data_IF_140397989172
#
_entry.id   IF_140397989172
#
_cell.length_a   1.000
_cell.length_b   1.000
_cell.length_c   1.000
_cell.angle_alpha   90.00
_cell.angle_beta   90.00
_cell.angle_gamma   90.00
#
_symmetry.space_group_name_H-M   'P 1'
#
loop_
_entity.id
_entity.type
_entity.pdbx_description
1 polymer ?
#
# COMPACT_ATOMS: atom_id res chain seq x y z
N UNK A 1 4.44 -44.34 -65.72
CA UNK A 1 4.02 -44.69 -64.65
C UNK A 1 4.41 -43.98 -63.57
N UNK A 2 4.01 -43.13 -63.02
CA UNK A 2 4.41 -42.91 -62.07
C UNK A 2 5.53 -43.15 -61.49
N UNK A 3 6.44 -42.55 -60.36
CA UNK A 3 6.45 -42.39 -58.98
C UNK A 3 7.77 -43.75 -58.57
N UNK A 4 8.87 -44.42 -58.21
CA UNK A 4 9.70 -43.43 -56.96
C UNK A 4 10.94 -43.35 -57.24
N UNK A 5 11.66 -42.11 -56.67
CA UNK A 5 12.96 -41.86 -56.15
C UNK A 5 12.83 -42.19 -55.03
N UNK A 6 13.61 -43.39 -54.69
CA UNK A 6 14.43 -43.03 -53.40
C UNK A 6 15.04 -42.05 -52.54
N UNK A 7 14.36 -41.70 -50.99
CA UNK A 7 14.96 -40.89 -50.36
C UNK A 7 16.41 -41.28 -50.01
N UNK A 8 17.30 -40.50 -49.61
CA UNK A 8 18.64 -40.76 -49.37
C UNK A 8 18.71 -39.83 -47.93
N UNK A 9 18.82 -40.49 -46.92
CA UNK A 9 18.95 -40.35 -45.27
C UNK A 9 20.20 -39.48 -45.36
N UNK A 10 20.89 -38.58 -45.29
CA UNK A 10 21.79 -37.68 -44.82
C UNK A 10 22.06 -38.66 -43.43
N UNK A 11 23.13 -38.80 -42.85
CA UNK A 11 23.37 -38.92 -41.30
C UNK A 11 23.77 -37.88 -40.83
N UNK A 12 22.82 -37.24 -39.96
CA UNK A 12 22.98 -35.83 -39.28
C UNK A 12 24.19 -35.89 -38.76
N UNK A 13 24.90 -34.55 -38.84
CA UNK A 13 26.18 -33.93 -38.51
C UNK A 13 26.31 -33.99 -36.83
N UNK A 14 26.66 -34.65 -36.06
CA UNK A 14 26.66 -35.06 -35.03
C UNK A 14 27.44 -33.46 -34.36
N UNK A 15 26.77 -32.78 -33.16
CA UNK A 15 27.44 -31.72 -32.87
C UNK A 15 28.28 -31.64 -31.90
N UNK A 16 29.56 -31.14 -31.54
CA UNK A 16 30.08 -31.22 -30.51
C UNK A 16 30.00 -31.34 -29.28
N UNK A 17 30.32 -32.32 -28.36
CA UNK A 17 30.12 -32.11 -26.95
C UNK A 17 30.08 -30.91 -25.90
N UNK A 18 29.14 -30.30 -25.34
CA UNK A 18 29.68 -28.95 -24.79
C UNK A 18 30.82 -29.70 -23.70
N UNK A 19 31.81 -28.72 -23.03
CA UNK A 19 32.41 -29.37 -22.00
C UNK A 19 32.11 -29.30 -21.05
N UNK A 20 32.42 -30.18 -20.02
CA UNK A 20 31.68 -30.32 -18.77
C UNK A 20 31.59 -29.01 -17.57
N UNK A 21 32.71 -28.26 -17.83
CA UNK A 21 33.30 -27.01 -17.14
C UNK A 21 32.25 -25.94 -17.40
N UNK A 22 31.43 -25.92 -18.57
CA UNK A 22 30.66 -24.69 -19.50
C UNK A 22 29.25 -25.02 -18.26
N UNK A 23 29.14 -26.83 -18.64
CA UNK A 23 27.70 -26.90 -18.20
C UNK A 23 28.19 -26.73 -16.67
N UNK A 24 28.96 -26.92 -15.52
CA UNK A 24 29.07 -26.55 -13.91
C UNK A 24 28.34 -25.34 -14.21
N UNK A 25 29.02 -24.05 -14.89
CA UNK A 25 28.95 -22.78 -14.66
C UNK A 25 27.91 -22.33 -15.10
N UNK A 26 26.90 -22.72 -16.23
CA UNK A 26 26.00 -22.76 -16.08
C UNK A 26 24.33 -23.11 -15.48
N UNK A 27 25.31 -24.33 -14.43
CA UNK A 27 24.29 -24.76 -13.26
C UNK A 27 24.22 -23.77 -12.39
N UNK A 28 25.33 -23.23 -11.89
CA UNK A 28 25.65 -22.31 -10.90
C UNK A 28 24.66 -20.69 -11.24
N UNK A 29 25.08 -20.27 -12.41
CA UNK A 29 24.12 -19.33 -13.11
C UNK A 29 22.73 -19.60 -13.01
N UNK A 30 22.08 -20.80 -13.07
CA UNK A 30 20.43 -20.91 -12.95
C UNK A 30 20.29 -20.95 -11.46
N UNK A 31 21.26 -21.95 -10.94
CA UNK A 31 20.60 -21.77 -9.27
C UNK A 31 20.32 -20.32 -8.70
N UNK A 32 21.64 -19.32 -9.04
CA UNK A 32 21.44 -18.18 -8.30
C UNK A 32 20.21 -16.83 -8.97
N UNK A 33 20.05 -17.45 -10.48
CA UNK A 33 18.70 -16.46 -10.78
C UNK A 33 17.16 -17.27 -10.44
N UNK A 34 17.85 -18.65 -9.74
CA UNK A 34 16.35 -18.89 -9.52
C UNK A 34 15.88 -18.42 -8.06
N UNK A 35 17.30 -18.42 -7.18
CA UNK A 35 17.41 -17.76 -6.08
C UNK A 35 17.27 -16.28 -5.95
N UNK A 36 17.26 -15.40 -7.18
CA UNK A 36 16.57 -14.16 -7.16
C UNK A 36 15.03 -13.95 -7.54
N UNK A 37 14.65 -15.05 -8.48
CA UNK A 37 12.94 -14.84 -8.26
C UNK A 37 12.33 -15.50 -7.37
N UNK A 38 12.81 -15.86 -6.20
CA UNK A 38 11.92 -16.27 -5.06
C UNK A 38 11.85 -14.85 -3.99
N UNK A 39 12.72 -13.81 -4.03
CA UNK A 39 12.66 -13.01 -3.74
C UNK A 39 11.18 -11.85 -4.36
N UNK A 40 11.07 -12.51 -5.44
CA UNK A 40 9.80 -10.71 -6.11
C UNK A 40 8.36 -11.23 -5.58
N UNK A 41 8.23 -12.22 -4.43
CA UNK A 41 7.05 -12.97 -4.87
C UNK A 41 6.53 -11.99 -3.18
N UNK A 42 7.48 -11.44 -2.43
CA UNK A 42 7.41 -10.90 -1.00
C UNK A 42 6.52 -9.50 -0.78
N UNK A 43 6.04 -9.18 -1.79
CA UNK A 43 6.05 -7.98 -2.10
C UNK A 43 4.48 -7.55 -1.96
N UNK A 44 3.71 -8.29 -1.88
CA UNK A 44 2.27 -8.36 -2.24
C UNK A 44 1.41 -7.97 -0.76
N UNK A 45 1.82 -7.69 0.74
CA UNK A 45 1.28 -7.52 1.97
C UNK A 45 0.86 -6.19 2.16
N UNK A 46 0.40 -5.70 1.46
CA UNK A 46 0.26 -3.92 1.33
C UNK A 46 -1.62 -4.12 0.97
N UNK A 47 -1.59 -3.87 2.33
CA UNK A 47 -3.24 -3.19 2.75
C UNK A 47 -4.27 -4.28 2.54
N UNK A 48 -4.76 -4.49 3.51
CA UNK A 48 -5.99 -4.81 3.71
C UNK A 48 -7.03 -3.60 3.21
N UNK A 49 -7.62 -3.49 2.09
CA UNK A 49 -8.94 -2.82 1.81
C UNK A 49 -9.48 -2.31 3.24
N UNK A 50 -9.73 -0.88 3.81
CA UNK A 50 -10.47 -0.24 4.82
C UNK A 50 -11.59 -0.98 4.60
N UNK A 51 -11.89 -1.97 5.11
CA UNK A 51 -13.28 -3.01 4.92
C UNK A 51 -14.39 -1.95 5.82
N UNK A 52 -15.56 -1.59 5.24
CA UNK A 52 -16.46 -0.07 6.10
C UNK A 52 -17.45 -1.11 6.10
N UNK A 53 -17.00 -2.15 7.14
CA UNK A 53 -18.02 -3.06 8.14
C UNK A 53 -19.39 -2.10 8.91
N UNK A 54 -20.22 -2.97 8.70
CA UNK A 54 -21.24 -2.64 9.66
C UNK A 54 -21.04 -2.59 10.71
N UNK A 55 -21.40 -1.56 11.80
CA UNK A 55 -21.21 -1.44 13.12
C UNK A 55 -21.72 -3.55 13.94
N UNK A 56 -22.66 -3.98 13.16
CA UNK A 56 -23.30 -4.64 13.71
C UNK A 56 -22.43 -5.66 12.91
N UNK A 57 -21.97 -5.95 12.15
CA UNK A 57 -20.57 -6.99 11.56
C UNK A 57 -19.66 -6.92 12.21
N UNK A 58 -19.40 -5.59 12.56
CA UNK A 58 -18.13 -5.58 13.64
C UNK A 58 -18.15 -6.01 15.22
N UNK A 59 -19.23 -6.16 15.73
CA UNK A 59 -20.00 -6.18 16.74
C UNK A 59 -20.02 -7.70 16.86
N UNK A 60 -20.53 -8.48 16.22
CA UNK A 60 -20.44 -9.90 15.68
C UNK A 60 -19.43 -10.60 15.74
N UNK A 61 -18.38 -10.08 14.23
CA UNK A 61 -16.58 -10.63 14.21
C UNK A 61 -16.22 -10.51 15.40
N UNK A 62 -16.60 -9.35 16.50
CA UNK A 62 -15.85 -9.36 17.60
C UNK A 62 -16.29 -10.32 18.71
N UNK A 63 -17.35 -10.23 19.13
CA UNK A 63 -18.20 -11.14 20.03
C UNK A 63 -17.63 -12.99 19.84
N UNK A 64 -17.84 -12.71 18.29
CA UNK A 64 -17.37 -14.20 18.04
C UNK A 64 -15.63 -14.79 18.42
N UNK A 65 -14.80 -13.71 17.97
CA UNK A 65 -13.28 -13.86 18.52
C UNK A 65 -13.53 -13.98 19.97
N UNK A 66 -14.25 -13.66 20.79
CA UNK A 66 -14.13 -13.39 22.06
C UNK A 66 -14.69 -14.95 22.75
N UNK A 67 -15.74 -15.01 21.84
CA UNK A 67 -16.67 -16.64 22.47
C UNK A 67 -15.66 -17.56 22.53
N UNK A 68 -14.96 -17.69 21.06
CA UNK A 68 -14.02 -18.95 20.53
C UNK A 68 -12.80 -19.15 21.39
N UNK A 69 -12.67 -18.10 22.26
CA UNK A 69 -11.00 -17.45 23.03
C UNK A 69 -11.64 -18.09 24.19
N UNK A 70 -12.83 -17.62 24.48
CA UNK A 70 -13.20 -17.75 26.50
C UNK A 70 -13.59 -18.70 26.50
N UNK A 71 -14.57 -19.45 25.33
CA UNK A 71 -15.71 -20.68 25.40
C UNK A 71 -16.88 -20.22 25.99
N UNK A 72 -16.77 -19.06 25.78
CA UNK A 72 -18.37 -18.05 26.14
C UNK A 72 -19.57 -19.06 25.62
N UNK A 73 -20.47 -19.03 26.84
CA UNK A 73 -22.10 -19.44 26.58
C UNK A 73 -22.91 -18.41 25.76
N UNK A 74 -24.23 -18.75 25.22
CA UNK A 74 -24.44 -18.39 24.57
C UNK A 74 -25.65 -16.56 24.88
N UNK A 75 -25.68 -16.89 26.82
CA UNK A 75 -25.87 -15.59 27.77
C UNK A 75 -25.12 -14.60 27.66
N UNK A 76 -23.81 -15.10 28.01
CA UNK A 76 -22.86 -14.26 27.37
C UNK A 76 -22.04 -13.99 26.42
N UNK A 77 -22.45 -14.18 25.30
CA UNK A 77 -22.02 -13.84 23.85
C UNK A 77 -23.37 -13.25 23.47
N UNK A 78 -24.57 -13.66 23.94
CA UNK A 78 -25.62 -11.53 23.84
C UNK A 78 -25.30 -10.59 24.17
N UNK A 79 -24.71 -10.78 25.71
CA UNK A 79 -24.69 -9.76 26.67
C UNK A 79 -23.18 -8.76 26.11
N UNK A 80 -22.46 -9.78 25.41
CA UNK A 80 -20.65 -9.05 25.17
C UNK A 80 -21.07 -8.68 23.41
N UNK A 81 -22.15 -9.29 22.91
CA UNK A 81 -22.38 -8.95 21.56
C UNK A 81 -23.21 -7.68 21.53
N UNK A 82 -23.96 -7.05 22.55
CA UNK A 82 -24.56 -5.84 23.07
C UNK A 82 -23.79 -5.15 23.60
N UNK A 83 -22.71 -5.41 24.52
CA UNK A 83 -21.89 -3.94 24.35
C UNK A 83 -21.06 -3.54 23.12
N UNK A 84 -20.77 -4.90 22.45
CA UNK A 84 -20.08 -4.34 21.42
C UNK A 84 -20.78 -3.27 19.92
N UNK A 85 -21.92 -3.63 19.94
CA UNK A 85 -22.41 -3.42 19.14
C UNK A 85 -22.91 -1.45 19.38
N UNK A 86 -23.02 -1.11 20.57
CA UNK A 86 -23.31 -0.30 21.43
C UNK A 86 -21.79 1.03 21.10
N UNK A 87 -20.98 0.17 21.49
CA UNK A 87 -19.76 0.84 21.37
C UNK A 87 -19.33 0.89 19.50
N UNK A 88 -19.87 0.00 18.69
CA UNK A 88 -19.11 0.46 17.57
C UNK A 88 -20.15 1.29 17.03
N UNK A 89 -21.35 1.65 17.16
CA UNK A 89 -22.58 2.82 16.90
C UNK A 89 -21.61 3.86 17.55
N UNK A 90 -21.19 4.34 18.44
CA UNK A 90 -21.11 4.95 19.13
C UNK A 90 -19.51 5.71 18.57
N UNK A 91 -18.97 4.75 18.27
CA UNK A 91 -17.29 5.21 17.36
C UNK A 91 -17.81 5.69 15.82
N UNK A 92 -18.75 5.08 15.02
CA UNK A 92 -19.38 5.31 14.01
C UNK A 92 -19.56 6.55 14.02
N UNK A 93 -20.89 7.11 15.04
CA UNK A 93 -21.01 9.10 15.46
C UNK A 93 -20.31 9.58 15.13
N UNK A 94 -19.31 9.00 16.26
CA UNK A 94 -18.17 10.19 16.51
C UNK A 94 -17.15 10.44 15.01
N UNK A 95 -17.08 9.60 14.46
CA UNK A 95 -16.45 9.77 13.07
C UNK A 95 -16.92 10.23 11.83
N UNK A 96 -18.52 9.95 12.31
CA UNK A 96 -19.36 11.46 11.41
C UNK A 96 -19.36 12.58 11.89
N UNK A 97 -19.57 12.63 13.27
CA UNK A 97 -19.65 14.26 13.75
C UNK A 97 -17.97 14.47 13.23
N UNK A 98 -16.91 14.12 13.24
CA UNK A 98 -14.94 14.39 13.24
C UNK A 98 -15.29 14.05 11.74
N UNK A 99 -15.68 13.82 10.79
CA UNK A 99 -15.96 14.07 9.12
C UNK A 99 -16.83 15.01 8.93
N UNK A 100 -18.14 15.56 9.83
CA UNK A 100 -18.18 16.62 9.25
C UNK A 100 -17.58 17.90 9.76
N UNK A 101 -16.80 18.05 10.92
CA UNK A 101 -15.87 19.57 11.17
C UNK A 101 -14.73 19.16 10.71
N UNK A 102 -13.91 17.76 10.16
CA UNK A 102 -12.92 18.30 9.33
C UNK A 102 -13.32 18.51 7.81
N UNK A 103 -14.21 18.57 7.06
CA UNK A 103 -15.18 18.54 5.92
C UNK A 103 -14.99 20.54 6.02
N UNK A 104 -15.62 21.15 7.24
CA UNK A 104 -15.80 22.19 7.34
C UNK A 104 -13.94 23.24 7.55
N UNK A 105 -13.57 22.68 8.34
CA UNK A 105 -11.83 22.92 8.19
C UNK A 105 -11.41 22.81 7.21
N UNK A 106 -11.54 21.90 6.03
CA UNK A 106 -10.83 22.10 5.19
C UNK A 106 -11.17 23.07 4.32
N UNK A 107 -12.43 23.35 4.08
CA UNK A 107 -13.18 24.39 2.80
C UNK A 107 -12.34 25.89 3.89
N UNK A 108 -12.20 26.04 5.39
CA UNK A 108 -11.67 27.24 6.15
C UNK A 108 -10.08 27.35 5.13
N UNK A 109 -9.48 26.38 5.93
CA UNK A 109 -8.16 26.45 5.30
C UNK A 109 -7.69 26.70 3.78
N UNK A 110 -8.45 26.36 2.90
CA UNK A 110 -8.48 26.06 1.17
C UNK A 110 -8.61 27.68 1.18
N UNK A 111 -10.09 28.42 1.79
CA UNK A 111 -9.89 29.86 1.06
C UNK A 111 -8.88 30.55 1.82
N UNK A 112 -8.42 30.31 3.26
CA UNK A 112 -7.31 31.25 3.78
C UNK A 112 -5.75 30.75 2.79
N UNK A 113 -5.32 29.78 2.33
CA UNK A 113 -4.57 29.91 1.61
C UNK A 113 -4.71 30.54 0.17
N UNK A 114 -5.63 30.37 -0.25
CA UNK A 114 -5.65 31.19 -1.63
C UNK A 114 -6.02 32.51 -1.47
N UNK A 115 -6.56 33.00 -0.14
CA UNK A 115 -6.42 34.66 0.21
C UNK A 115 -4.66 35.15 0.26
N UNK A 116 -4.10 33.95 0.87
CA UNK A 116 -2.97 33.82 1.15
C UNK A 116 -1.95 33.97 -0.09
N UNK A 117 -2.22 33.61 -0.96
CA UNK A 117 -2.03 33.25 -2.41
C UNK A 117 -1.88 34.25 -3.26
N UNK A 118 -3.05 34.88 -3.47
CA UNK A 118 -3.23 36.49 -4.24
C UNK A 118 -2.54 37.64 -3.20
N UNK A 119 -1.97 37.13 -1.93
CA UNK A 119 -1.05 38.28 -1.29
C UNK A 119 0.09 38.09 -1.93
N UNK A 120 0.50 37.12 -1.98
CA UNK A 120 1.75 36.87 -2.50
C UNK A 120 1.84 37.50 -3.75
N UNK A 121 0.61 36.87 -4.83
CA UNK A 121 1.14 37.01 -6.55
C UNK A 121 1.19 38.51 -6.39
N UNK A 122 0.60 39.46 -5.67
CA UNK A 122 0.59 40.96 -6.30
C UNK A 122 1.77 41.37 -5.59
N UNK A 123 2.66 40.53 -4.77
CA UNK A 123 4.07 41.45 -4.55
C UNK A 123 5.38 40.60 -5.54
N UNK A 124 4.73 39.46 -6.43
CA UNK A 124 5.78 38.93 -7.19
C UNK A 124 5.88 39.42 -8.81
N UNK A 125 6.68 39.22 -8.75
CA UNK A 125 6.95 39.66 -10.57
C UNK A 125 6.91 38.67 -11.45
N UNK A 126 6.45 38.84 -12.70
CA UNK A 126 5.90 37.84 -13.94
C UNK A 126 7.22 36.06 -13.59
N UNK A 127 8.50 36.56 -13.56
CA UNK A 127 8.96 35.48 -14.06
C UNK A 127 8.74 35.10 -12.41
N UNK A 128 9.03 35.90 -11.12
CA UNK A 128 8.92 35.04 -10.14
C UNK A 128 7.70 33.92 -9.46
N UNK A 129 6.39 34.97 -10.67
CA UNK A 129 5.10 33.93 -10.24
C UNK A 129 5.14 32.41 -10.71
N UNK A 130 5.71 32.45 -11.94
CA UNK A 130 5.76 31.17 -12.56
C UNK A 130 6.66 30.02 -11.95
N UNK A 131 7.83 30.65 -11.17
CA UNK A 131 8.78 29.99 -10.30
C UNK A 131 8.18 29.31 -9.09
N UNK A 132 7.05 30.23 -8.53
CA UNK A 132 6.20 30.05 -7.33
C UNK A 132 5.34 28.82 -7.59
N UNK A 133 4.29 29.02 -8.43
CA UNK A 133 3.67 28.30 -9.03
C UNK A 133 4.05 26.63 -9.46
N UNK A 134 5.29 26.65 -10.18
CA UNK A 134 5.77 25.36 -9.88
C UNK A 134 6.41 24.73 -9.06
N UNK A 135 6.55 25.48 -8.02
CA UNK A 135 7.05 24.88 -6.43
C UNK A 135 5.91 24.45 -5.87
N UNK A 136 4.57 25.20 -6.06
CA UNK A 136 3.89 24.89 -4.92
C UNK A 136 2.79 23.11 -6.25
N UNK A 137 3.01 23.17 -7.46
CA UNK A 137 2.77 21.98 -7.75
C UNK A 137 3.96 21.13 -7.25
N UNK A 138 4.87 20.97 -7.42
CA UNK A 138 5.80 20.23 -6.95
C UNK A 138 5.97 19.78 -5.60
N UNK A 139 5.30 19.95 -4.94
CA UNK A 139 4.78 20.51 -2.80
C UNK A 139 4.21 19.46 -3.26
N UNK A 140 2.80 19.71 -3.80
CA UNK A 140 1.30 18.71 -3.95
C UNK A 140 1.61 17.46 -4.92
N UNK A 141 2.59 17.30 -5.86
CA UNK A 141 2.78 16.26 -6.24
C UNK A 141 3.92 15.29 -5.13
N UNK A 142 5.21 15.64 -4.23
CA UNK A 142 5.48 15.53 -3.21
C UNK A 142 4.16 14.73 -1.71
N UNK A 143 3.60 15.40 -1.54
CA UNK A 143 2.32 15.10 -0.49
C UNK A 143 1.61 13.92 -1.50
N UNK A 144 1.17 13.70 -2.40
CA UNK A 144 0.61 13.28 -2.92
C UNK A 144 1.43 11.60 -3.40
N UNK A 145 2.64 11.79 -3.56
CA UNK A 145 3.37 10.83 -3.53
C UNK A 145 3.98 10.34 -1.83
N UNK A 146 3.98 10.53 -0.78
CA UNK A 146 3.98 10.59 0.37
C UNK A 146 2.77 9.91 1.14
N UNK A 147 1.77 10.16 0.41
CA UNK A 147 1.22 9.22 1.02
C UNK A 147 0.89 7.88 0.51
N UNK A 148 1.13 7.27 -0.45
CA UNK A 148 1.72 6.28 -1.59
C UNK A 148 2.29 5.17 0.06
N UNK A 149 3.25 6.32 0.63
CA UNK A 149 4.07 5.22 1.55
C UNK A 149 3.88 5.26 3.34
N UNK A 150 2.40 5.03 3.71
CA UNK A 150 1.96 5.09 5.11
C UNK A 150 2.75 4.57 6.20
N UNK A 151 3.61 3.33 5.67
CA UNK A 151 4.28 2.41 6.64
C UNK A 151 5.90 3.18 7.20
N UNK A 152 6.40 4.22 6.67
CA UNK A 152 7.41 4.86 6.75
C UNK A 152 7.65 6.42 7.63
N UNK A 153 6.30 6.93 7.75
CA UNK A 153 6.15 8.07 8.54
C UNK A 153 5.96 7.97 10.12
N UNK A 154 5.79 6.57 10.39
CA UNK A 154 5.02 6.34 11.87
C UNK A 154 6.15 5.70 12.81
N UNK A 155 7.46 4.72 11.92
CA UNK A 155 8.58 4.45 12.74
C UNK A 155 9.57 6.06 12.84
N UNK A 156 9.30 7.08 12.76
CA UNK A 156 10.06 8.13 12.56
C UNK A 156 9.65 9.29 13.73
N UNK A 157 8.35 8.98 13.89
CA UNK A 157 7.23 10.01 15.03
C UNK A 157 7.68 9.61 16.53
N UNK A 158 8.24 8.15 16.74
CA UNK A 158 8.70 7.60 17.93
C UNK A 158 10.26 7.89 18.62
N UNK A 159 10.79 8.81 17.48
CA UNK A 159 12.06 8.64 17.69
C UNK A 159 12.68 10.27 17.91
N UNK A 160 11.37 11.37 17.81
CA UNK A 160 11.96 12.81 17.70
C UNK A 160 11.06 13.28 19.14
N UNK A 161 10.89 12.89 20.08
CA UNK A 161 10.29 12.85 21.64
C UNK A 161 11.38 12.64 22.43
N UNK A 162 12.89 12.13 22.41
CA UNK A 162 13.64 11.74 23.06
C UNK A 162 14.38 12.48 23.88
N UNK A 163 14.94 13.59 22.34
CA UNK A 163 15.67 14.51 22.75
C UNK A 163 15.31 16.40 22.98
N UNK A 164 14.47 16.28 23.73
CA UNK A 164 13.84 17.63 24.08
C UNK A 164 13.55 17.86 26.14
N UNK A 165 14.44 17.13 26.52
CA UNK A 165 14.36 17.31 28.16
C UNK A 165 15.69 18.00 27.78
N UNK A 166 16.15 19.24 28.38
CA UNK A 166 16.96 19.89 29.12
C UNK A 166 15.96 20.93 29.75
#
# INVERSE_FOLDING_TARGET
>A
MLTLLPLNPEPLRRSKPYKPIVIQQMKKLLMITALMLITLVQVNAQREPDRDWSPEAMAEKMTERMAEKLELDEEQKKAIYAAHLEQALKRKNEMEERKAAMASRREEMKAEREAHATKINEILTPEQQEKWEAMRQEGRQRIKQGHRQPGKRMMNRGTRGANHAG
#
